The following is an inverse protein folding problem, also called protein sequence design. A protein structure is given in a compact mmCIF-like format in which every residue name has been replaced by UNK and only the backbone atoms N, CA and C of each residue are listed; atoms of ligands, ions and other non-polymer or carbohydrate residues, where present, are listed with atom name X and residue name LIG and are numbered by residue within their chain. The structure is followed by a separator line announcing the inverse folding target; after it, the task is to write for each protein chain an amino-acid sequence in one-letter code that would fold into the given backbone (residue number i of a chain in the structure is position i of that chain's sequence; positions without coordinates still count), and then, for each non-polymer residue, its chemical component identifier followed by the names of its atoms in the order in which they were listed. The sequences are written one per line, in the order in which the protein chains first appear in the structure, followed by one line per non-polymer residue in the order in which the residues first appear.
data_IF_610800313881
#
_entry.id   IF_610800313881
#
_cell.length_a   1.000
_cell.length_b   1.000
_cell.length_c   1.000
_cell.angle_alpha   90.00
_cell.angle_beta   90.00
_cell.angle_gamma   90.00
#
_symmetry.space_group_name_H-M   'P 1'
#
loop_
_entity.id
_entity.type
_entity.pdbx_description
1 polymer ?
#
# COMPACT_ATOMS: atom_id res chain seq x y z
N UNK A 1 -4.96 -13.42 7.05
CA UNK A 1 -3.73 -12.93 8.65
C UNK A 1 -4.84 -13.49 9.41
N UNK A 2 -4.05 -13.77 10.39
CA UNK A 2 -4.86 -14.75 11.76
C UNK A 2 -4.46 -13.79 13.31
N UNK A 3 -5.49 -13.12 13.39
CA UNK A 3 -4.89 -12.53 14.95
C UNK A 3 -5.49 -13.13 15.98
N UNK A 4 -4.85 -13.47 17.54
CA UNK A 4 -5.60 -13.58 18.49
C UNK A 4 -6.82 -12.69 18.50
N UNK A 5 -7.88 -13.52 19.24
CA UNK A 5 -8.82 -12.56 19.96
C UNK A 5 -9.37 -13.91 21.21
N UNK A 6 -9.47 -13.38 22.19
CA UNK A 6 -10.08 -14.11 23.41
C UNK A 6 -9.50 -15.71 23.53
N UNK A 7 -8.04 -15.42 23.13
CA UNK A 7 -7.17 -16.60 23.31
C UNK A 7 -7.31 -17.97 22.23
N UNK A 8 -8.18 -17.72 20.79
CA UNK A 8 -8.02 -18.40 19.68
C UNK A 8 -7.79 -17.50 18.38
N UNK A 9 -7.09 -18.08 17.59
CA UNK A 9 -6.68 -17.72 16.15
C UNK A 9 -7.94 -17.67 15.69
N UNK A 10 -8.45 -16.58 14.97
CA UNK A 10 -9.53 -16.55 14.07
C UNK A 10 -9.09 -16.00 12.89
N UNK A 11 -9.57 -16.90 11.52
CA UNK A 11 -9.21 -16.53 10.13
C UNK A 11 -9.61 -14.96 9.95
N UNK A 12 -9.44 -14.11 9.87
CA UNK A 12 -9.86 -12.76 9.23
C UNK A 12 -9.94 -12.69 7.84
N UNK A 13 -11.15 -12.70 7.01
CA UNK A 13 -11.22 -12.47 5.74
C UNK A 13 -10.97 -10.58 5.40
N UNK A 14 -9.93 -10.54 4.94
CA UNK A 14 -10.12 -8.86 4.54
C UNK A 14 -9.34 -8.77 3.16
N UNK A 15 -10.16 -7.59 2.62
CA UNK A 15 -9.79 -7.29 1.02
C UNK A 15 -8.21 -6.50 0.98
N UNK A 16 -7.38 -7.56 0.28
CA UNK A 16 -5.95 -6.93 0.29
C UNK A 16 -5.84 -6.42 -0.81
N UNK A 17 -4.65 -5.50 -1.53
CA UNK A 17 -3.93 -5.52 -2.77
C UNK A 17 -3.11 -6.41 -2.82
N UNK A 18 -2.39 -7.20 -3.63
CA UNK A 18 -1.34 -7.81 -4.02
C UNK A 18 -0.05 -7.23 -4.82
N UNK A 19 0.65 -6.95 -4.26
CA UNK A 19 1.98 -6.61 -5.24
C UNK A 19 2.53 -7.89 -5.38
N UNK A 20 3.67 -7.90 -6.64
CA UNK A 20 4.33 -8.52 -7.15
C UNK A 20 5.33 -7.45 -7.82
N UNK A 21 6.88 -8.26 -7.22
CA UNK A 21 7.82 -7.73 -8.02
C UNK A 21 8.06 -8.20 -9.44
N UNK A 22 8.05 -7.26 -9.96
CA UNK A 22 8.31 -7.35 -11.93
C UNK A 22 9.53 -7.91 -11.74
N UNK A 23 10.61 -7.74 -11.89
CA UNK A 23 12.10 -7.58 -11.78
C UNK A 23 12.87 -7.80 -10.54
N UNK A 24 13.92 -8.14 -10.85
CA UNK A 24 14.92 -8.40 -10.13
C UNK A 24 15.37 -6.77 -9.57
N UNK A 25 15.36 -5.93 -8.43
CA UNK A 25 15.71 -4.84 -8.01
C UNK A 25 16.13 -4.90 -6.68
N UNK A 26 17.18 -3.95 -6.23
CA UNK A 26 18.18 -4.13 -4.91
C UNK A 26 17.90 -5.58 -4.74
N UNK A 27 17.36 -6.07 -3.62
CA UNK A 27 16.91 -7.08 -2.49
C UNK A 27 16.09 -7.62 -3.06
N UNK A 28 15.16 -6.87 -3.68
CA UNK A 28 13.80 -7.94 -3.88
C UNK A 28 14.20 -8.43 -5.34
N UNK A 29 13.99 -10.01 -5.15
CA UNK A 29 13.58 -11.18 -6.23
C UNK A 29 12.89 -11.05 -6.76
N UNK A 30 12.65 -11.19 -7.86
CA UNK A 30 11.58 -11.67 -8.78
C UNK A 30 10.58 -12.89 -8.34
N UNK A 31 9.37 -12.23 -8.24
CA UNK A 31 7.88 -12.72 -8.16
C UNK A 31 7.75 -12.63 -6.92
N UNK A 32 8.42 -11.48 -6.03
CA UNK A 32 7.85 -11.95 -4.11
C UNK A 32 6.54 -11.06 -4.22
N UNK A 33 5.90 -11.78 -3.60
CA UNK A 33 4.81 -11.16 -3.23
C UNK A 33 4.40 -10.53 -1.85
N UNK A 34 3.60 -9.81 -2.22
CA UNK A 34 2.93 -8.65 -0.64
C UNK A 34 1.82 -8.45 -1.03
N UNK A 35 0.91 -8.87 0.41
CA UNK A 35 -0.38 -8.27 0.45
C UNK A 35 -0.49 -7.27 1.32
N UNK A 36 -1.04 -6.05 0.63
CA UNK A 36 -1.30 -4.89 1.92
C UNK A 36 -2.70 -4.76 2.18
N UNK A 37 -3.37 -4.69 3.16
CA UNK A 37 -4.72 -4.62 3.43
C UNK A 37 -5.27 -3.56 3.72
N UNK A 38 -6.66 -4.01 3.27
CA UNK A 38 -7.24 -2.59 3.11
C UNK A 38 -7.40 -1.58 4.25
N UNK A 39 -7.06 -2.07 5.58
CA UNK A 39 -7.01 -1.37 6.73
C UNK A 39 -5.24 -0.51 6.76
N UNK A 40 -4.30 -1.33 6.12
CA UNK A 40 -3.11 -0.74 6.00
C UNK A 40 -3.04 0.45 4.72
N UNK A 41 -3.95 0.55 4.04
CA UNK A 41 -3.94 0.83 3.01
C UNK A 41 -5.02 2.75 3.23
N UNK A 42 -6.13 1.93 4.15
CA UNK A 42 -6.65 3.31 4.45
C UNK A 42 -5.92 3.93 5.67
N UNK A 43 -4.79 3.46 6.30
CA UNK A 43 -3.74 4.18 7.11
C UNK A 43 -2.65 4.99 6.29
N UNK A 44 -2.64 4.64 4.84
CA UNK A 44 -1.98 5.20 3.95
C UNK A 44 -2.57 6.56 3.42
N UNK A 45 -3.76 6.40 3.29
CA UNK A 45 -4.55 7.47 2.65
C UNK A 45 -4.65 8.53 4.08
N UNK A 46 -5.05 8.11 4.97
CA UNK A 46 -5.24 9.27 6.27
C UNK A 46 -3.74 9.30 6.64
N UNK A 47 -2.35 9.15 6.62
CA UNK A 47 -0.61 9.84 6.24
C UNK A 47 -1.08 10.70 5.02
N UNK A 48 -1.63 10.41 4.25
CA UNK A 48 -1.77 11.38 2.57
C UNK A 48 -2.32 12.48 3.22
N UNK A 49 -3.65 12.78 3.49
CA UNK A 49 -4.24 13.25 3.74
C UNK A 49 -4.15 14.15 4.78
N UNK A 50 -3.40 13.80 5.83
CA UNK A 50 -2.72 14.78 7.01
C UNK A 50 -1.34 15.57 6.80
N UNK A 51 -0.63 14.83 5.57
CA UNK A 51 0.30 15.19 4.77
C UNK A 51 0.04 16.89 3.86
N UNK A 52 -0.83 16.17 3.15
CA UNK A 52 -1.56 17.19 2.05
C UNK A 52 -2.56 17.61 2.41
N UNK A 53 -3.69 18.44 2.68
CA UNK A 53 -4.80 18.31 2.86
C UNK A 53 -5.69 18.51 1.61
N UNK A 54 -4.88 19.05 0.64
CA UNK A 54 -5.39 19.10 -1.03
C UNK A 54 -5.83 17.29 -1.42
N UNK A 55 -4.90 16.18 -1.11
CA UNK A 55 -5.05 15.11 -1.40
C UNK A 55 -6.46 14.39 -0.81
N UNK A 56 -7.19 15.20 -0.12
CA UNK A 56 -8.72 14.67 0.51
C UNK A 56 -9.46 14.41 -0.97
N UNK A 57 -9.27 15.80 -1.36
CA UNK A 57 -10.10 15.95 -2.68
C UNK A 57 -9.92 15.03 -3.88
N UNK A 58 -8.65 14.92 -4.00
CA UNK A 58 -7.92 14.16 -5.20
C UNK A 58 -9.04 12.96 -4.29
N UNK A 59 -8.61 12.26 -3.36
CA UNK A 59 -9.15 10.64 -3.10
C UNK A 59 -10.51 10.77 -3.56
N UNK A 60 -11.75 11.84 -2.97
CA UNK A 60 -13.06 11.79 -3.23
C UNK A 60 -13.29 11.78 -4.64
N UNK A 61 -12.45 12.13 -5.34
CA UNK A 61 -13.05 12.67 -6.50
C UNK A 61 -11.81 10.82 -7.74
N UNK A 62 -11.72 10.38 -7.06
CA UNK A 62 -10.82 9.13 -7.64
C UNK A 62 -9.48 9.38 -8.11
N UNK A 63 -8.95 10.43 -8.27
CA UNK A 63 -7.86 11.56 -9.49
C UNK A 63 -6.91 11.49 -8.38
N UNK A 64 -6.18 10.54 -7.69
CA UNK A 64 -4.77 10.35 -7.48
C UNK A 64 -3.91 10.25 -8.43
N UNK A 65 -2.90 10.88 -8.06
CA UNK A 65 -1.83 11.19 -8.95
C UNK A 65 -0.93 9.89 -8.36
N UNK A 66 0.29 9.29 -9.51
CA UNK A 66 1.52 8.39 -8.69
C UNK A 66 2.04 9.00 -7.77
N UNK A 67 2.42 9.84 -7.26
CA UNK A 67 3.17 10.14 -6.50
C UNK A 67 1.93 9.95 -4.77
N UNK A 68 0.36 10.30 -5.24
CA UNK A 68 -0.25 9.74 -4.15
C UNK A 68 0.08 8.47 -3.56
N UNK A 69 0.21 7.69 -4.69
CA UNK A 69 -0.29 6.07 -4.90
C UNK A 69 0.87 5.64 -4.30
N UNK A 70 2.02 6.01 -4.80
CA UNK A 70 3.31 5.53 -4.14
C UNK A 70 3.88 5.81 -2.68
N UNK A 71 3.15 7.32 -2.54
CA UNK A 71 2.97 7.54 -0.73
C UNK A 71 2.29 6.91 -0.38
N UNK A 72 1.22 6.54 -0.71
CA UNK A 72 0.15 5.25 0.47
C UNK A 72 1.07 4.21 0.62
N UNK A 73 0.83 3.58 -0.76
CA UNK A 73 1.86 2.30 -0.48
C UNK A 73 3.24 2.41 0.40
N UNK A 74 3.93 2.98 0.44
CA UNK A 74 4.94 3.25 1.42
C UNK A 74 4.76 3.44 2.38
N UNK A 75 3.31 4.15 2.93
CA UNK A 75 2.91 4.02 4.44
C UNK A 75 2.40 2.83 5.00
N UNK A 76 1.27 2.15 3.84
CA UNK A 76 0.62 1.37 4.02
C UNK A 76 1.80 -0.10 4.63
N UNK A 77 3.12 -0.02 3.73
CA UNK A 77 4.05 -1.20 3.63
C UNK A 77 4.87 -0.62 5.40
N UNK A 78 4.57 0.44 5.93
CA UNK A 78 5.71 0.80 6.85
C UNK A 78 7.35 0.91 6.43
N UNK A 79 7.29 1.69 5.35
CA UNK A 79 8.48 1.86 4.12
C UNK A 79 9.00 0.45 3.81
N UNK A 80 9.05 -0.67 4.07
CA UNK A 80 9.36 -1.88 3.30
C UNK A 80 9.37 -2.09 1.81
N UNK A 81 8.33 -1.11 1.16
CA UNK A 81 7.44 -1.67 -0.24
C UNK A 81 7.52 0.21 -0.83
N UNK A 82 8.84 0.62 -1.64
CA UNK A 82 8.44 1.62 -2.70
C UNK A 82 8.38 1.32 -4.14
N UNK A 83 7.66 2.25 -4.30
CA UNK A 83 7.38 1.94 -5.87
C UNK A 83 7.79 2.89 -6.79
N UNK A 84 8.40 2.59 -7.49
CA UNK A 84 8.87 3.10 -8.75
C UNK A 84 7.69 3.74 -10.07
N UNK A 85 7.02 3.77 -10.19
CA UNK A 85 6.17 4.81 -10.98
C UNK A 85 5.98 5.77 -11.78
N UNK A 86 7.09 6.59 -10.96
CA UNK A 86 7.49 8.11 -11.99
C UNK A 86 8.64 7.55 -13.06
N UNK A 87 9.63 6.82 -12.45
CA UNK A 87 11.11 6.33 -13.45
C UNK A 87 10.84 5.59 -14.43
N UNK A 88 9.36 5.13 -15.04
CA UNK A 88 9.48 4.60 -16.20
C UNK A 88 8.96 5.29 -17.44
N UNK A 89 9.78 5.37 -18.50
CA UNK A 89 9.54 5.61 -20.03
C UNK A 89 9.12 4.04 -20.30
N UNK A 90 7.99 3.93 -21.39
CA UNK A 90 7.43 2.61 -21.81
C UNK A 90 8.13 2.21 -22.52
#
# INVERSE_FOLDING_TARGET
MRIPQDGVLKTLFYKAITLQSYREHYSFIKSRTWNISEYDLNQGVAALCRKDPSASVRVKRNALTLRDVEYIIEKASFGIIKLELDDYEY
#
